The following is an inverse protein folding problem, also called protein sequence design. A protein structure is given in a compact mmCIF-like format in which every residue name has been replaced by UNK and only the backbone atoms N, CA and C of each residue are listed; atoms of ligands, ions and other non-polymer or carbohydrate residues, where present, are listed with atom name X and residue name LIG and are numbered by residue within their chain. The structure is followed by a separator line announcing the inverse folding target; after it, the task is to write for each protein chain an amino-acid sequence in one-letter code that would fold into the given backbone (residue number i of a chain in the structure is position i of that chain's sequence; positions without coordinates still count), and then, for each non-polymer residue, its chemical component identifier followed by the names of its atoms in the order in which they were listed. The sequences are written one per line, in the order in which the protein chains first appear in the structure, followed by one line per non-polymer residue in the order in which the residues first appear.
data_IF_962124859998
#
_entry.id   IF_962124859998
#
_cell.length_a   1.000
_cell.length_b   1.000
_cell.length_c   1.000
_cell.angle_alpha   90.00
_cell.angle_beta   90.00
_cell.angle_gamma   90.00
#
_symmetry.space_group_name_H-M   'P 1'
#
loop_
_entity.id
_entity.type
_entity.pdbx_description
1 polymer ?
#
# COMPACT_ATOMS: atom_id res chain seq x y z
N UNK A 1 -37.93 -20.32 0.45
CA UNK A 1 -36.10 -20.50 -0.74
C UNK A 1 -35.56 -19.08 -1.15
N UNK A 2 -34.52 -19.22 -0.90
CA UNK A 2 -32.79 -18.36 -0.66
C UNK A 2 -33.00 -17.76 -2.11
N UNK A 3 -32.79 -16.74 -2.49
CA UNK A 3 -31.98 -15.58 -3.01
C UNK A 3 -31.31 -14.25 -2.64
N UNK A 4 -29.83 -15.22 -2.59
CA UNK A 4 -28.70 -13.68 -2.84
C UNK A 4 -27.09 -14.43 -2.52
N UNK A 5 -27.05 -15.65 -3.86
CA UNK A 5 -25.65 -15.35 -3.50
C UNK A 5 -25.21 -14.43 -4.63
N UNK A 6 -25.27 -13.45 -4.39
CA UNK A 6 -24.11 -12.69 -5.63
C UNK A 6 -22.57 -13.13 -5.21
N UNK A 7 -21.37 -13.81 -5.99
CA UNK A 7 -20.48 -14.27 -5.42
C UNK A 7 -19.72 -12.84 -5.81
N UNK A 8 -19.19 -11.80 -4.54
CA UNK A 8 -17.98 -10.96 -4.19
C UNK A 8 -17.23 -11.33 -5.75
N UNK A 9 -16.41 -10.94 -6.71
CA UNK A 9 -15.24 -11.35 -7.52
C UNK A 9 -14.41 -12.00 -6.17
N UNK A 10 -14.05 -13.17 -6.70
CA UNK A 10 -12.91 -14.12 -6.50
C UNK A 10 -11.93 -13.23 -5.85
N UNK A 11 -11.22 -12.50 -5.51
CA UNK A 11 -10.09 -12.01 -5.18
C UNK A 11 -9.23 -13.10 -4.85
N UNK A 12 -8.44 -13.30 -5.99
CA UNK A 12 -7.56 -14.16 -5.92
C UNK A 12 -6.52 -13.79 -4.70
N UNK A 13 -6.44 -15.51 -3.89
CA UNK A 13 -5.63 -15.54 -2.75
C UNK A 13 -4.66 -15.82 -3.47
N UNK A 14 -3.99 -14.94 -2.97
CA UNK A 14 -2.60 -15.14 -2.85
C UNK A 14 -1.96 -15.43 -1.71
N UNK A 15 -1.20 -16.14 -1.25
CA UNK A 15 -0.80 -16.49 0.12
C UNK A 15 0.41 -15.71 0.65
N UNK A 16 0.30 -14.84 1.26
CA UNK A 16 1.54 -14.06 1.83
C UNK A 16 2.37 -15.16 2.45
N UNK A 17 3.48 -15.98 1.83
CA UNK A 17 4.60 -16.68 2.72
C UNK A 17 5.20 -15.73 3.83
N UNK A 18 5.42 -15.66 4.82
CA UNK A 18 5.94 -15.05 5.67
C UNK A 18 7.05 -15.54 6.21
N UNK A 19 8.03 -15.52 4.89
CA UNK A 19 9.74 -15.18 5.42
C UNK A 19 9.71 -13.80 5.28
N UNK A 20 9.98 -13.36 6.69
CA UNK A 20 10.12 -11.75 7.10
C UNK A 20 11.23 -11.32 6.41
N UNK A 21 11.59 -10.88 5.23
CA UNK A 21 12.42 -10.62 4.85
C UNK A 21 12.49 -8.66 4.38
N UNK A 22 11.77 -8.57 4.73
CA UNK A 22 11.04 -6.83 4.30
C UNK A 22 10.80 -6.39 5.77
N UNK A 23 10.89 -5.04 5.76
CA UNK A 23 10.45 -3.82 6.67
C UNK A 23 9.24 -3.82 6.49
N UNK A 24 8.28 -4.32 5.34
CA UNK A 24 6.88 -4.01 5.21
C UNK A 24 6.26 -5.99 5.49
N UNK A 25 6.87 -7.18 5.50
CA UNK A 25 6.67 -7.92 5.75
C UNK A 25 6.60 -8.16 7.85
N UNK A 26 7.50 -7.45 8.34
CA UNK A 26 7.37 -7.36 9.57
C UNK A 26 6.34 -6.55 10.38
N UNK A 27 6.49 -5.01 9.50
CA UNK A 27 4.73 -4.42 9.65
C UNK A 27 3.64 -5.56 9.44
N UNK A 28 3.61 -5.94 8.55
CA UNK A 28 2.37 -7.22 8.05
C UNK A 28 1.92 -8.07 9.27
N UNK A 29 3.55 -8.26 9.08
CA UNK A 29 3.00 -9.63 10.56
C UNK A 29 2.52 -8.92 12.03
N UNK A 30 3.32 -7.42 12.35
CA UNK A 30 2.86 -7.44 13.67
C UNK A 30 0.98 -6.53 13.27
N UNK A 31 0.64 -6.14 12.39
CA UNK A 31 -0.10 -5.59 12.36
C UNK A 31 -1.60 -7.06 12.21
N UNK A 32 -0.80 -7.63 11.67
CA UNK A 32 -1.61 -9.35 11.32
C UNK A 32 -1.88 -9.58 12.97
N UNK A 33 -0.71 -9.71 13.92
CA UNK A 33 -1.12 -10.19 14.93
C UNK A 33 -2.01 -9.07 16.23
N UNK A 34 -2.12 -7.75 15.80
CA UNK A 34 -2.62 -6.57 16.29
C UNK A 34 -4.24 -7.33 16.37
N UNK A 35 -4.71 -7.57 14.96
CA UNK A 35 -6.01 -7.28 14.58
C UNK A 35 -6.46 -8.78 15.22
N UNK A 36 -5.57 -9.92 15.28
CA UNK A 36 -5.71 -11.31 16.04
C UNK A 36 -5.92 -11.20 17.84
N UNK A 37 -5.10 -10.62 18.06
CA UNK A 37 -4.92 -10.52 19.61
C UNK A 37 -5.88 -9.29 20.29
N UNK A 38 -5.64 -8.46 19.47
CA UNK A 38 -6.50 -7.08 20.09
C UNK A 38 -7.87 -6.92 18.92
N UNK A 39 -8.78 -7.61 18.58
CA UNK A 39 -9.65 -7.23 17.53
C UNK A 39 -10.04 -5.60 17.97
N UNK A 40 -10.42 -4.80 18.99
CA UNK A 40 -11.07 -4.40 19.39
C UNK A 40 -10.05 -2.90 19.15
N UNK A 41 -8.64 -3.16 18.66
CA UNK A 41 -8.33 -2.05 18.07
C UNK A 41 -8.67 -1.67 16.69
N UNK A 42 -8.77 -0.54 16.61
CA UNK A 42 -9.29 -0.17 15.00
C UNK A 42 -7.50 0.49 14.54
N UNK A 43 -7.34 -0.21 13.14
CA UNK A 43 -6.02 0.15 12.90
C UNK A 43 -6.51 1.38 11.72
N UNK A 44 -5.67 2.12 11.84
CA UNK A 44 -6.25 3.92 10.53
C UNK A 44 -5.94 2.94 9.00
N UNK A 45 -6.97 3.58 8.47
CA UNK A 45 -6.53 3.09 6.93
C UNK A 45 -5.21 3.32 6.51
N UNK A 46 -4.70 4.46 6.75
CA UNK A 46 -3.46 5.21 6.51
C UNK A 46 -2.12 4.42 7.24
N UNK A 47 -2.41 3.68 7.23
CA UNK A 47 -1.34 2.69 8.41
C UNK A 47 -1.15 1.58 6.89
N UNK A 48 -2.05 1.40 6.18
CA UNK A 48 -1.87 0.12 5.35
C UNK A 48 -1.77 0.95 3.70
N UNK A 49 -1.92 2.32 3.65
CA UNK A 49 -1.64 2.63 2.27
C UNK A 49 0.29 3.07 2.51
N UNK A 50 0.63 3.70 4.23
CA UNK A 50 1.91 4.18 4.41
C UNK A 50 2.74 3.16 3.84
N UNK A 51 2.49 1.52 4.46
CA UNK A 51 3.21 0.60 3.83
C UNK A 51 2.87 -0.41 3.05
N UNK A 52 2.11 0.21 2.06
CA UNK A 52 1.63 -0.16 0.89
C UNK A 52 1.20 -2.17 0.76
N UNK A 53 -0.26 -2.19 2.15
CA UNK A 53 -0.05 -3.22 2.75
C UNK A 53 -1.93 -3.21 2.15
N UNK A 54 -2.31 -4.18 1.72
CA UNK A 54 -3.90 -4.97 1.79
C UNK A 54 -4.48 -4.50 2.85
N UNK A 55 -5.41 -3.59 3.44
CA UNK A 55 -6.23 -3.77 4.58
C UNK A 55 -7.25 -4.98 5.03
N UNK A 56 -7.43 -6.07 3.67
CA UNK A 56 -8.31 -7.02 4.28
C UNK A 56 -7.37 -8.41 4.43
N UNK A 57 -5.77 -8.36 3.62
CA UNK A 57 -4.99 -9.34 3.73
C UNK A 57 -3.49 -9.35 4.32
N UNK A 58 -3.76 -7.96 4.59
CA UNK A 58 -2.62 -7.48 5.35
C UNK A 58 -1.15 -7.73 4.60
N UNK A 59 -1.67 -8.18 3.40
CA UNK A 59 -0.58 -8.23 1.91
C UNK A 59 0.53 -7.03 1.66
N UNK A 60 1.79 -7.24 1.41
CA UNK A 60 2.23 -6.22 0.84
C UNK A 60 2.23 -6.05 -0.66
N UNK A 61 2.02 -5.36 -1.18
CA UNK A 61 1.38 -5.05 -2.63
C UNK A 61 2.50 -4.28 -3.47
N UNK A 62 3.92 -5.19 -3.96
CA UNK A 62 5.08 -4.31 -4.69
C UNK A 62 4.36 -3.49 -5.81
N UNK A 63 2.97 -3.72 -6.83
CA UNK A 63 2.70 -3.06 -7.52
C UNK A 63 1.92 -1.66 -7.37
N UNK A 64 1.65 -1.49 -6.16
CA UNK A 64 0.83 -0.46 -5.69
C UNK A 64 1.83 0.56 -4.76
N UNK A 65 3.48 -0.36 -4.37
CA UNK A 65 4.40 0.12 -4.12
C UNK A 65 5.26 1.29 -5.52
N UNK A 66 5.26 0.15 -6.49
CA UNK A 66 6.11 0.76 -7.85
C UNK A 66 5.27 1.42 -8.49
N UNK A 67 3.75 1.91 -8.05
CA UNK A 67 3.41 3.09 -8.72
C UNK A 67 3.31 4.24 -8.06
N UNK A 68 3.36 4.27 -7.13
CA UNK A 68 3.58 5.18 -6.40
C UNK A 68 4.84 5.70 -6.22
N UNK A 69 5.67 5.49 -6.61
CA UNK A 69 7.36 5.46 -6.58
C UNK A 69 7.46 6.04 -7.85
N UNK A 70 6.60 5.87 -9.43
CA UNK A 70 6.76 6.34 -10.54
C UNK A 70 6.27 7.66 -10.69
N UNK A 71 4.62 8.12 -9.87
CA UNK A 71 4.51 9.02 -9.57
C UNK A 71 4.77 10.28 -8.72
N UNK A 72 5.32 9.96 -7.79
CA UNK A 72 6.44 10.97 -6.70
C UNK A 72 7.80 10.54 -7.22
N UNK A 73 8.34 10.29 -8.50
CA UNK A 73 9.32 10.49 -9.10
C UNK A 73 8.96 11.36 -10.42
N UNK A 74 8.33 11.23 -10.71
CA UNK A 74 7.70 11.89 -12.07
C UNK A 74 7.44 13.64 -11.91
N UNK A 75 6.49 13.74 -10.04
CA UNK A 75 6.63 14.51 -9.58
C UNK A 75 7.36 15.49 -9.31
N UNK A 76 8.97 14.70 -8.96
CA UNK A 76 9.89 15.34 -8.61
C UNK A 76 10.03 15.97 -10.14
N UNK A 77 11.07 15.33 -11.02
CA UNK A 77 11.30 15.77 -12.27
C UNK A 77 10.85 16.98 -12.38
N UNK A 78 9.33 16.83 -12.99
CA UNK A 78 8.16 18.17 -12.99
C UNK A 78 8.81 19.52 -12.23
N UNK A 79 9.08 19.23 -10.90
CA UNK A 79 9.08 19.95 -10.25
C UNK A 79 10.87 20.89 -10.15
N UNK A 80 11.32 19.78 -10.60
CA UNK A 80 13.52 20.28 -10.91
C UNK A 80 12.78 21.13 -12.40
N UNK A 81 12.18 20.65 -12.99
CA UNK A 81 11.96 21.37 -14.56
C UNK A 81 11.56 22.59 -14.39
N UNK A 82 10.20 22.65 -13.76
CA UNK A 82 9.96 24.06 -13.47
C UNK A 82 10.56 25.22 -12.31
N UNK A 83 11.59 24.43 -11.72
CA UNK A 83 13.56 25.16 -11.40
C UNK A 83 13.77 25.93 -12.42
N UNK A 84 14.19 25.00 -13.15
CA UNK A 84 15.39 25.46 -14.27
C UNK A 84 14.94 26.10 -14.67
N UNK A 85 13.86 25.77 -15.34
CA UNK A 85 13.22 27.20 -16.53
C UNK A 85 12.74 28.70 -15.60
N UNK A 86 12.84 28.65 -14.13
CA UNK A 86 12.16 29.83 -13.86
C UNK A 86 13.82 30.54 -13.73
N UNK A 87 14.77 29.47 -13.14
CA UNK A 87 15.50 30.16 -13.09
C UNK A 87 16.86 30.65 -14.38
N UNK A 88 16.59 29.66 -15.54
CA UNK A 88 17.07 30.29 -16.73
C UNK A 88 16.04 31.69 -17.17
N UNK A 89 14.74 32.17 -16.68
CA UNK A 89 14.10 33.03 -17.00
C UNK A 89 14.64 33.91 -16.48
N UNK A 90 15.15 34.13 -14.89
CA UNK A 90 15.16 35.15 -14.11
C UNK A 90 16.69 35.56 -14.26
N UNK A 91 17.83 34.45 -14.80
CA UNK A 91 18.99 35.13 -15.02
C UNK A 91 19.43 35.85 -16.73
#
# INVERSE_FOLDING_TARGET
MNKREQGSPKEEYKPCYSFVKTRYQIISHFLKGVHWFRPDLRIDARVYEDFYLNEKTFCFDPAVRRKDFVIKLSAMVVFILVIAVSLYMTV
#
